data_IF_763845851983
#
_entry.id   IF_763845851983
#
_cell.length_a   1.000
_cell.length_b   1.000
_cell.length_c   1.000
_cell.angle_alpha   90.00
_cell.angle_beta   90.00
_cell.angle_gamma   90.00
#
_symmetry.space_group_name_H-M   'P 1'
#
loop_
_entity.id
_entity.type
_entity.pdbx_description
1 polymer ?
#
# COMPACT_ATOMS: atom_id res chain seq x y z
N UNK A 1 1.63 16.62 -0.55
CA UNK A 1 2.78 17.23 -0.20
C UNK A 1 1.96 19.03 0.48
N UNK A 2 2.73 19.39 1.08
CA UNK A 2 2.43 20.45 2.05
C UNK A 2 2.12 21.75 0.93
N UNK A 3 1.18 22.48 0.93
CA UNK A 3 0.39 23.32 0.05
C UNK A 3 0.64 22.77 -1.73
N UNK A 4 0.14 21.42 -1.60
CA UNK A 4 0.54 20.87 -3.05
C UNK A 4 1.49 21.37 -4.01
N UNK A 5 2.93 21.64 -3.20
CA UNK A 5 4.07 22.00 -3.91
C UNK A 5 4.19 20.73 -4.59
N UNK A 6 4.93 21.19 -6.16
CA UNK A 6 5.32 20.30 -7.17
C UNK A 6 7.02 20.41 -7.49
N UNK A 7 7.81 18.80 -8.06
CA UNK A 7 8.81 19.09 -8.70
C UNK A 7 10.03 18.43 -7.59
N UNK A 8 9.36 17.76 -6.33
CA UNK A 8 9.49 16.37 -5.70
C UNK A 8 9.91 15.58 -6.03
N UNK A 9 9.22 15.01 -6.94
CA UNK A 9 8.52 13.78 -7.84
C UNK A 9 10.31 13.43 -8.89
N UNK A 10 10.97 12.34 -8.75
CA UNK A 10 12.23 12.34 -10.02
C UNK A 10 12.03 11.01 -9.48
N UNK A 11 12.97 10.16 -10.09
CA UNK A 11 13.23 8.56 -10.28
C UNK A 11 14.44 8.54 -8.88
N UNK A 12 15.21 8.99 -8.30
CA UNK A 12 16.16 9.02 -7.61
C UNK A 12 15.10 8.95 -6.16
N UNK A 13 14.35 10.11 -6.21
CA UNK A 13 13.28 9.98 -4.89
C UNK A 13 12.19 8.50 -4.99
N UNK A 14 11.74 8.61 -6.66
CA UNK A 14 10.26 7.32 -6.46
C UNK A 14 11.54 5.95 -5.78
N UNK A 15 12.63 5.53 -6.55
CA UNK A 15 13.71 4.51 -5.73
C UNK A 15 13.64 4.35 -3.95
N UNK A 16 14.15 5.77 -3.87
CA UNK A 16 14.45 5.64 -2.22
C UNK A 16 12.82 5.74 -1.53
N UNK A 17 11.78 6.47 -1.94
CA UNK A 17 10.23 5.84 -1.49
C UNK A 17 9.86 4.56 -1.36
N UNK A 18 10.23 3.69 -2.29
CA UNK A 18 9.79 2.38 -2.54
C UNK A 18 10.92 1.51 -1.73
N UNK A 19 11.68 1.50 -1.23
CA UNK A 19 12.97 1.22 -0.34
C UNK A 19 12.47 1.26 0.81
N UNK A 20 12.11 2.71 1.47
CA UNK A 20 11.08 2.83 2.58
C UNK A 20 10.26 2.15 2.39
N UNK A 21 9.29 2.63 1.74
CA UNK A 21 7.61 2.23 1.59
C UNK A 21 8.13 0.40 2.20
N UNK A 22 8.97 -0.62 1.18
CA UNK A 22 8.84 -1.98 1.20
C UNK A 22 9.58 -1.92 2.61
N UNK A 23 10.45 -1.65 3.20
CA UNK A 23 10.51 -1.27 4.80
C UNK A 23 10.02 -1.39 5.95
N UNK A 24 9.18 -0.47 5.72
CA UNK A 24 7.78 -0.17 6.71
C UNK A 24 6.72 -1.36 6.47
N UNK A 25 6.50 -1.67 5.30
CA UNK A 25 5.48 -2.99 5.35
C UNK A 25 6.05 -4.25 5.71
N UNK A 26 7.39 -4.55 5.74
CA UNK A 26 7.85 -5.48 6.42
C UNK A 26 7.83 -5.18 8.00
N UNK A 27 8.09 -4.50 8.48
CA UNK A 27 8.38 -4.07 9.63
C UNK A 27 7.26 -4.32 10.85
N UNK A 28 6.05 -3.85 9.73
CA UNK A 28 4.92 -3.58 10.48
C UNK A 28 3.95 -4.90 10.03
N UNK A 29 3.95 -5.43 9.57
CA UNK A 29 3.21 -6.58 9.00
C UNK A 29 2.03 -6.49 7.93
N UNK A 30 3.02 -5.20 7.18
CA UNK A 30 1.70 -4.56 6.26
C UNK A 30 1.99 -4.55 4.74
N UNK A 31 0.95 -4.70 3.62
CA UNK A 31 1.32 -4.54 2.73
C UNK A 31 0.65 -3.28 1.75
N UNK A 32 0.81 -2.88 0.78
CA UNK A 32 0.60 -1.71 -0.04
C UNK A 32 0.34 -2.43 -1.49
N UNK A 33 -1.23 -2.61 -1.53
CA UNK A 33 -1.94 -2.69 -3.03
C UNK A 33 -1.89 -1.98 -3.52
N UNK A 34 -1.87 -0.57 -3.30
CA UNK A 34 -1.31 0.29 -4.72
C UNK A 34 -0.85 1.39 -3.87
N UNK A 35 0.10 2.00 -4.77
CA UNK A 35 0.79 3.13 -4.31
C UNK A 35 0.31 4.30 -5.89
N UNK A 36 0.02 5.56 -5.64
CA UNK A 36 1.06 6.24 -6.77
C UNK A 36 0.93 7.97 -6.24
N UNK A 37 2.18 8.02 -6.71
CA UNK A 37 2.67 9.29 -6.97
C UNK A 37 2.32 10.57 -7.79
N UNK A 38 1.43 11.52 -7.07
CA UNK A 38 1.58 12.54 -8.40
C UNK A 38 2.16 13.99 -7.85
N UNK A 39 2.40 14.65 -8.97
CA UNK A 39 3.20 15.59 -8.74
C UNK A 39 3.25 16.62 -7.22
N UNK A 40 2.03 16.95 -7.12
CA UNK A 40 1.73 17.38 -5.85
C UNK A 40 0.79 16.79 -4.69
N UNK A 41 0.50 15.41 -4.61
CA UNK A 41 0.23 14.66 -3.70
C UNK A 41 0.74 12.98 -4.07
N UNK A 42 0.30 12.39 -2.65
CA UNK A 42 0.65 10.78 -3.25
C UNK A 42 -0.70 9.81 -2.03
N UNK A 43 -0.96 8.91 -3.17
CA UNK A 43 -2.15 8.18 -3.08
C UNK A 43 -1.13 6.80 -2.54
N UNK A 44 -1.67 5.81 -1.21
CA UNK A 44 -1.45 4.78 -0.79
C UNK A 44 -2.66 4.02 0.01
N UNK A 45 -2.74 2.55 0.01
CA UNK A 45 -3.30 1.75 0.40
C UNK A 45 -2.90 0.77 0.92
N UNK A 46 -2.95 0.88 2.52
CA UNK A 46 -2.11 -0.43 3.30
C UNK A 46 -3.23 -1.51 3.81
N UNK A 47 -2.87 -2.29 3.56
CA UNK A 47 -3.46 -3.46 4.45
C UNK A 47 -2.68 -4.59 5.07
N UNK A 48 -3.54 -4.69 6.49
CA UNK A 48 -2.84 -5.78 7.28
C UNK A 48 -2.75 -7.32 6.86
N UNK A 49 -1.54 -7.59 7.24
CA UNK A 49 -1.22 -8.91 6.62
C UNK A 49 -1.39 -9.77 7.89
N UNK A 50 -1.86 -9.71 9.52
CA UNK A 50 -1.69 -10.64 10.50
C UNK A 50 -2.13 -9.52 11.53
N UNK A 51 -2.82 -10.44 12.24
CA UNK A 51 -3.19 -9.93 13.67
C UNK A 51 -2.68 -8.65 14.55
N UNK A 52 -1.33 -8.82 14.71
CA UNK A 52 -0.55 -7.94 15.39
C UNK A 52 0.09 -6.65 14.11
N UNK A 53 -0.52 -6.92 12.66
CA UNK A 53 -0.59 -5.33 12.12
C UNK A 53 -0.75 -4.53 12.63
N UNK A 54 0.19 -3.00 12.58
CA UNK A 54 -0.29 -1.76 12.77
C UNK A 54 -0.09 -1.05 12.17
N UNK A 55 -1.12 -0.37 11.56
CA UNK A 55 -1.07 0.67 10.03
C UNK A 55 -1.03 2.21 10.98
N UNK A 56 -1.13 2.75 12.31
CA UNK A 56 -0.80 3.67 12.81
C UNK A 56 0.66 3.95 13.52
N UNK A 57 1.36 2.79 13.73
CA UNK A 57 2.11 2.92 13.76
C UNK A 57 3.57 2.64 12.78
N UNK A 58 2.95 1.43 11.25
CA UNK A 58 3.52 1.84 10.19
C UNK A 58 3.48 3.46 9.52
N UNK A 59 2.47 4.42 9.17
CA UNK A 59 2.01 5.41 8.60
C UNK A 59 2.74 6.55 9.53
N UNK A 60 3.17 6.33 11.01
CA UNK A 60 4.35 6.90 11.75
C UNK A 60 5.34 6.90 11.60
N UNK A 61 6.00 5.93 11.28
CA UNK A 61 7.47 5.81 10.87
C UNK A 61 7.63 5.98 9.61
N UNK A 62 6.53 5.58 8.69
CA UNK A 62 6.81 5.77 7.07
C UNK A 62 7.11 7.78 6.91
N UNK A 63 5.94 8.20 7.60
CA UNK A 63 6.15 9.73 7.71
C UNK A 63 7.23 10.32 7.77
N UNK A 64 7.63 9.86 9.25
CA UNK A 64 9.07 10.46 9.79
C UNK A 64 10.47 10.30 8.73
N UNK A 65 10.22 9.20 8.31
CA UNK A 65 11.65 8.79 7.57
C UNK A 65 11.52 9.04 5.78
N UNK A 66 10.14 9.65 5.74
CA UNK A 66 9.87 10.40 4.36
C UNK A 66 10.11 11.82 4.21
N UNK A 67 9.96 12.07 5.48
CA UNK A 67 10.46 13.93 4.99
C UNK A 67 11.61 13.93 4.58
N UNK A 68 12.89 13.54 5.70
CA UNK A 68 14.34 13.93 5.38
C UNK A 68 14.24 13.66 3.66
N UNK A 69 13.73 12.52 3.15
CA UNK A 69 13.93 12.19 1.85
C UNK A 69 13.58 13.66 1.23
N UNK A 70 12.73 13.75 1.79
CA UNK A 70 11.57 14.62 0.47
C UNK A 70 12.41 16.17 0.41
N UNK A 71 13.39 16.75 1.49
CA UNK A 71 13.87 17.51 1.45
C UNK A 71 14.21 18.63 0.08
N UNK A 72 13.93 19.94 -0.06
CA UNK A 72 13.64 21.00 0.85
C UNK A 72 12.07 20.69 0.93
N UNK A 73 10.98 19.34 0.18
CA UNK A 73 9.41 19.59 0.24
C UNK A 73 9.01 19.06 1.45
N UNK A 74 7.86 19.06 1.92
CA UNK A 74 7.66 18.54 3.12
C UNK A 74 5.97 17.71 3.05
N UNK A 75 5.93 16.44 3.76
CA UNK A 75 4.55 16.52 3.77
C UNK A 75 3.54 17.30 4.44
N UNK A 76 2.21 17.58 4.15
CA UNK A 76 1.26 18.29 5.04
C UNK A 76 1.10 17.54 6.43
N UNK A 77 0.80 18.82 6.79
CA UNK A 77 0.63 17.70 9.05
C UNK A 77 0.06 16.76 9.10
N UNK A 78 -1.23 17.05 8.68
CA UNK A 78 -2.38 16.13 8.66
C UNK A 78 -2.50 15.52 6.92
N UNK A 79 -2.12 14.06 7.09
CA UNK A 79 -2.70 13.45 5.76
C UNK A 79 -4.38 12.74 5.87
N UNK A 80 -5.38 13.24 4.88
CA UNK A 80 -6.18 12.59 4.78
C UNK A 80 -6.32 11.59 4.78
N UNK A 81 -6.55 10.91 5.89
CA UNK A 81 -6.72 9.13 6.07
C UNK A 81 -7.86 8.85 5.93
N UNK A 82 -8.30 7.71 5.59
CA UNK A 82 -9.69 7.20 5.33
C UNK A 82 -9.58 5.86 5.91
N UNK A 83 -10.52 5.13 6.78
CA UNK A 83 -10.29 4.06 6.88
C UNK A 83 -11.49 3.09 6.23
N UNK A 84 -11.20 2.49 5.44
CA UNK A 84 -11.93 1.96 5.28
C UNK A 84 -13.34 1.19 5.57
N UNK A 85 -14.62 1.82 5.35
CA UNK A 85 -15.12 0.65 5.57
C UNK A 85 -15.71 -0.77 5.90
N UNK A 86 -16.72 -1.54 6.01
CA UNK A 86 -16.59 -3.27 6.02
C UNK A 86 -17.59 -3.44 4.27
N UNK A 87 -18.25 -2.35 4.10
CA UNK A 87 -19.03 -2.61 2.19
C UNK A 87 -17.65 -2.03 1.76
N UNK A 88 -16.92 -1.16 2.15
CA UNK A 88 -15.79 -1.04 1.13
C UNK A 88 -14.39 -2.02 1.16
N UNK A 89 -14.31 -2.89 1.96
CA UNK A 89 -13.48 -3.88 2.09
C UNK A 89 -13.63 -5.36 1.03
N UNK A 90 -15.21 -5.24 0.57
CA UNK A 90 -15.90 -6.46 0.20
C UNK A 90 -14.67 -6.37 -1.56
N UNK A 91 -14.15 -7.80 -1.99
CA UNK A 91 -13.04 -7.76 -3.16
C UNK A 91 -13.45 -6.69 -4.33
N UNK A 92 -14.62 -5.94 -4.58
CA UNK A 92 -14.86 -5.69 -5.64
C UNK A 92 -14.76 -4.19 -5.55
N UNK A 93 -15.56 -3.82 -4.51
CA UNK A 93 -15.13 -2.27 -4.10
C UNK A 93 -13.88 -1.99 -3.73
N UNK A 94 -13.15 -3.06 -3.18
CA UNK A 94 -11.54 -2.95 -2.95
C UNK A 94 -10.60 -2.47 -4.38
N UNK A 95 -10.84 -3.76 -5.29
CA UNK A 95 -10.21 -3.35 -6.63
C UNK A 95 -10.59 -1.96 -7.35
N UNK A 96 -11.87 -1.88 -7.01
CA UNK A 96 -12.48 -0.62 -7.87
C UNK A 96 -11.59 0.27 -6.99
N UNK A 97 -11.74 0.97 -5.95
CA UNK A 97 -10.47 1.79 -5.19
C UNK A 97 -9.55 1.69 -5.99
N UNK A 98 -8.62 0.21 -5.91
CA UNK A 98 -7.25 0.21 -6.32
C UNK A 98 -7.30 1.09 -7.73
N UNK A 99 -8.08 0.56 -8.52
CA UNK A 99 -8.10 0.99 -10.01
C UNK A 99 -8.21 2.88 -10.34
N UNK A 100 -9.26 2.82 -8.92
CA UNK A 100 -9.78 4.26 -9.12
C UNK A 100 -8.11 5.27 -8.79
N UNK A 101 -7.34 4.39 -8.07
CA UNK A 101 -6.40 5.20 -7.69
C UNK A 101 -5.22 5.26 -8.84
N UNK A 102 -5.10 3.47 -9.32
CA UNK A 102 -4.40 3.60 -10.70
C UNK A 102 -4.73 4.71 -11.92
N UNK A 103 -5.88 4.89 -12.14
CA UNK A 103 -6.11 5.92 -13.04
C UNK A 103 -6.21 7.38 -12.59
N UNK A 104 -5.69 7.80 -11.41
CA UNK A 104 -5.37 9.59 -11.34
C UNK A 104 -4.26 10.21 -12.41
N UNK A 105 -3.40 9.47 -12.79
CA UNK A 105 -2.37 9.90 -13.50
C UNK A 105 -2.98 9.79 -15.06
N UNK A 106 -3.82 8.62 -15.57
CA UNK A 106 -4.79 9.43 -16.94
C UNK A 106 -5.42 10.26 -16.83
N UNK A 107 -6.40 10.22 -15.89
CA UNK A 107 -7.22 11.36 -15.29
C UNK A 107 -6.87 12.74 -15.13
N UNK A 108 -5.16 13.34 -14.82
CA UNK A 108 -4.32 14.20 -15.02
C UNK A 108 -4.00 14.35 -15.96
N UNK A 109 -3.88 13.64 -16.95
CA UNK A 109 -3.17 13.69 -18.61
C UNK A 109 -1.92 13.83 -17.69
N UNK A 110 -1.44 12.92 -17.18
CA UNK A 110 0.06 12.27 -16.92
C UNK A 110 0.56 11.35 -17.49
N UNK A 111 -0.32 10.53 -18.29
CA UNK A 111 0.33 9.36 -19.00
C UNK A 111 -1.31 9.14 -19.56
N UNK A 112 -0.93 8.34 -21.18
CA UNK A 112 -2.09 7.98 -21.52
C UNK A 112 -2.29 6.30 -21.31
N UNK A 113 -2.07 5.96 -20.46
CA UNK A 113 -2.28 4.66 -19.82
C UNK A 113 -1.70 4.53 -18.87
N UNK A 114 -2.79 3.71 -17.78
CA UNK A 114 -2.29 3.91 -16.12
C UNK A 114 -0.92 2.80 -16.25
N UNK A 115 -0.67 1.85 -17.35
CA UNK A 115 0.35 0.99 -16.97
C UNK A 115 1.96 1.94 -17.43
N UNK A 116 1.76 3.09 -18.18
CA UNK A 116 2.51 3.90 -18.57
C UNK A 116 3.24 4.89 -17.67
N UNK A 117 2.27 4.82 -16.34
CA UNK A 117 2.71 5.49 -15.52
C UNK A 117 4.01 5.01 -14.28
N UNK A 118 4.61 5.42 -14.38
CA UNK A 118 6.34 4.85 -13.81
C UNK A 118 6.14 4.90 -12.19
N UNK A 119 5.17 6.04 -11.75
CA UNK A 119 5.38 6.33 -9.94
C UNK A 119 4.04 5.70 -9.56
N UNK A 120 3.50 4.44 -9.78
CA UNK A 120 2.61 3.50 -9.42
C UNK A 120 3.24 2.29 -9.37
N UNK A 121 2.73 1.38 -8.47
CA UNK A 121 2.75 0.24 -8.58
C UNK A 121 2.28 -0.38 -7.28
N UNK A 122 1.92 -1.33 -6.76
CA UNK A 122 1.82 -2.14 -6.04
C UNK A 122 3.11 -3.56 -4.74
N UNK A 123 3.30 -3.54 -4.06
CA UNK A 123 4.44 -3.56 -2.91
C UNK A 123 4.31 -4.91 -1.97
N UNK A 124 4.56 -6.01 -1.69
CA UNK A 124 3.91 -6.76 -1.28
C UNK A 124 5.65 -7.27 -0.63
N UNK A 125 6.07 -7.36 0.58
CA UNK A 125 7.46 -7.42 1.05
C UNK A 125 7.51 -9.17 0.95
N UNK A 126 9.09 -9.24 0.55
CA UNK A 126 9.50 -10.54 0.04
C UNK A 126 8.72 -11.33 -1.38
N UNK A 127 8.20 -10.48 -2.38
CA UNK A 127 7.51 -10.46 -3.59
C UNK A 127 8.14 -10.07 -4.54
N UNK A 128 8.30 -9.72 -5.71
CA UNK A 128 8.14 -8.75 -7.10
C UNK A 128 7.02 -8.34 -7.36
N UNK A 129 7.48 -7.04 -7.65
CA UNK A 129 6.42 -6.15 -8.12
C UNK A 129 5.29 -6.83 -8.73
N UNK A 130 4.37 -6.40 -8.58
CA UNK A 130 2.82 -7.17 -9.11
C UNK A 130 2.42 -5.63 -9.81
N UNK A 131 2.58 -6.18 -11.45
CA UNK A 131 1.44 -5.30 -12.43
C UNK A 131 -0.01 -5.26 -12.30
N UNK A 132 -0.24 -4.49 -11.59
CA UNK A 132 -2.05 -5.28 -11.27
C UNK A 132 -2.90 -4.77 -12.47
N UNK A 133 -2.10 -3.91 -13.36
CA UNK A 133 -2.97 -3.68 -14.61
C UNK A 133 -2.95 -5.09 -15.52
N UNK A 134 -1.91 -6.06 -15.38
CA UNK A 134 -1.82 -7.26 -16.34
C UNK A 134 -2.71 -8.46 -15.63
N UNK A 135 -2.89 -8.95 -16.80
CA UNK A 135 -4.38 -10.09 -16.75
C UNK A 135 -3.71 -11.33 -15.65
N UNK A 136 -5.02 -11.23 -14.60
CA UNK A 136 -4.75 -12.49 -13.76
C UNK A 136 -3.51 -12.06 -12.37
N UNK A 137 -3.24 -10.35 -12.49
CA UNK A 137 -2.15 -9.64 -11.40
C UNK A 137 -3.44 -9.54 -9.81
N UNK A 138 -4.25 -9.12 -10.18
CA UNK A 138 -5.40 -9.32 -8.62
C UNK A 138 -5.41 -10.39 -8.48
N UNK A 139 -5.80 -11.94 -8.93
CA UNK A 139 -6.03 -13.07 -8.07
C UNK A 139 -4.52 -13.38 -7.82
N UNK A 140 -3.70 -13.45 -8.35
CA UNK A 140 -2.06 -13.49 -8.19
C UNK A 140 -1.79 -12.60 -6.59
N UNK A 141 -2.36 -11.42 -6.74
CA UNK A 141 -2.34 -10.32 -5.37
C UNK A 141 -3.04 -11.14 -3.80
N UNK A 142 -4.23 -11.58 -4.21
CA UNK A 142 -4.81 -12.60 -3.56
C UNK A 142 -4.25 -13.67 -2.97
N UNK A 143 -4.00 -14.34 -3.54
CA UNK A 143 -2.82 -15.49 -3.42
C UNK A 143 -2.15 -15.28 -2.67
N UNK A 144 -1.04 -14.25 -2.93
CA UNK A 144 0.09 -13.92 -2.45
C UNK A 144 -0.31 -13.39 -0.94
N UNK A 145 -1.27 -12.18 -0.69
CA UNK A 145 -1.72 -11.93 0.70
C UNK A 145 -2.09 -13.01 1.27
N UNK A 146 -2.83 -14.17 0.85
CA UNK A 146 -3.47 -15.13 1.64
C UNK A 146 -2.48 -16.40 2.14
N UNK A 147 -1.17 -16.25 1.44
CA UNK A 147 -0.52 -17.24 1.83
C UNK A 147 0.51 -16.30 3.26
N UNK A 148 0.64 -15.03 3.31
CA UNK A 148 1.08 -13.87 4.37
C UNK A 148 0.16 -14.09 5.45
N UNK A 149 -1.22 -14.53 5.09
CA UNK A 149 -1.85 -14.60 6.32
C UNK A 149 -2.07 -15.85 7.36
N UNK A 150 -2.25 -16.72 6.49
CA UNK A 150 -1.91 -17.92 6.91
C UNK A 150 -0.49 -18.57 7.29
N UNK A 151 0.65 -17.71 7.12
CA UNK A 151 1.98 -18.60 7.75
C UNK A 151 2.30 -17.50 9.07
N UNK A 152 1.59 -16.92 9.11
CA UNK A 152 1.52 -15.62 11.00
C UNK A 152 0.91 -16.45 11.64
N UNK A 153 -0.28 -17.65 11.65
CA UNK A 153 -0.86 -18.38 12.84
C UNK A 153 0.32 -19.23 13.15
N UNK A 154 1.19 -19.21 13.71
CA UNK A 154 1.83 -20.07 14.57
C UNK A 154 0.96 -21.36 14.92
N UNK A 155 1.19 -22.71 14.43
CA UNK A 155 0.71 -24.35 14.43
C UNK A 155 0.39 -23.95 16.41
N UNK A 156 -1.07 -24.21 16.96
CA UNK A 156 -1.35 -24.47 18.35
C UNK A 156 -0.21 -25.49 18.28
N UNK A 157 0.08 -25.25 19.73
CA UNK A 157 1.35 -26.13 20.11
C UNK A 157 0.31 -28.52 20.47
N UNK A 158 -1.12 -27.88 20.39
CA UNK A 158 -1.66 -29.39 21.15
C UNK A 158 -2.56 -29.57 19.73
N UNK A 159 -2.19 -28.99 18.74
CA UNK A 159 -3.09 -29.34 17.32
C UNK A 159 -4.68 -29.10 17.79
N UNK A 160 -5.04 -28.32 18.86
CA UNK A 160 -6.57 -28.57 18.51
C UNK A 160 -7.31 -26.88 18.20
N UNK A 161 -8.33 -27.41 17.18
CA UNK A 161 -8.99 -25.91 16.61
C UNK A 161 -10.15 -25.47 17.79
N UNK A 162 -9.51 -23.86 17.89
CA UNK A 162 -10.47 -23.52 18.97
C UNK A 162 -11.94 -23.83 18.25
N UNK A 163 -12.48 -25.03 19.17
CA UNK A 163 -13.72 -24.97 19.06
C UNK A 163 -14.14 -23.92 20.23
N UNK A 164 -15.50 -22.86 20.00
CA UNK A 164 -15.53 -22.20 20.56
C UNK A 164 -16.79 -22.47 21.28
N UNK A 165 -16.94 -22.33 23.07
CA UNK A 165 -17.34 -23.18 24.13
C UNK A 165 -18.93 -22.07 24.20
N UNK A 166 -19.35 -21.70 22.86
CA UNK A 166 -21.09 -20.81 23.36
C UNK A 166 -21.68 -20.54 22.27
N UNK A 167 -21.76 -22.04 21.40
CA UNK A 167 -22.74 -22.94 20.71
C UNK A 167 -23.62 -23.95 21.48
#
# INVERSE_FOLDING_TARGET
MDKRQKGWLTAGYHSRFRELLLHTLFRFNLVCPVYCLMPDHMHLLWMGTKTDSDQQMGIAFFRRHLNPILAPYRLQKQAYDHILKESEREKNAFQSLVFYILENPVRQGLASQREKYEYSGSLVPGHPDINLASDGAWLRFWQIVQQLTLKGTPPHPDGRCHEDPDK
#
